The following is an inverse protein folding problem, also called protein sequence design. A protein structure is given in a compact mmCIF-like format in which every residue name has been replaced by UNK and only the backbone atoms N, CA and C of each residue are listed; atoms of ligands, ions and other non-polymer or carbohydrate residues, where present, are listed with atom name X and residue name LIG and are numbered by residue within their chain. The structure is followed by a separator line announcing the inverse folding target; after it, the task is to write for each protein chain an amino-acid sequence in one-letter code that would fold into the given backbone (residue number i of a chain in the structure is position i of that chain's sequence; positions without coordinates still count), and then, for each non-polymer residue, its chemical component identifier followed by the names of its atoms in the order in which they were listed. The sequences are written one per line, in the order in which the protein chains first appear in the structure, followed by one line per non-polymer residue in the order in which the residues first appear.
data_IF_980034662886
#
_entry.id   IF_980034662886
#
_cell.length_a   1.000
_cell.length_b   1.000
_cell.length_c   1.000
_cell.angle_alpha   90.00
_cell.angle_beta   90.00
_cell.angle_gamma   90.00
#
_symmetry.space_group_name_H-M   'P 1'
#
loop_
_entity.id
_entity.type
_entity.pdbx_description
1 polymer ?
#
# COMPACT_ATOMS: atom_id res chain seq x y z
N UNK A 1 5.79 -13.46 16.53
CA UNK A 1 6.97 -13.30 15.38
C UNK A 1 5.71 -12.38 14.80
N UNK A 2 6.45 -11.18 15.05
CA UNK A 2 5.49 -9.79 14.38
C UNK A 2 5.86 -9.75 12.72
N UNK A 3 4.70 -10.71 11.77
CA UNK A 3 4.58 -10.33 10.36
C UNK A 3 5.04 -9.07 10.13
N UNK A 4 6.25 -9.37 9.18
CA UNK A 4 6.73 -7.60 8.24
C UNK A 4 5.40 -6.88 7.47
N UNK A 5 4.19 -7.65 7.38
CA UNK A 5 3.08 -7.11 7.02
C UNK A 5 2.31 -6.13 7.50
N UNK A 6 2.71 -6.06 9.13
CA UNK A 6 1.92 -5.17 10.09
C UNK A 6 3.28 -3.50 9.85
N UNK A 7 4.32 -3.35 8.85
CA UNK A 7 5.18 -2.46 8.55
C UNK A 7 4.65 -1.11 8.49
N UNK A 8 3.96 -1.68 7.89
CA UNK A 8 3.18 -0.15 6.93
C UNK A 8 1.71 0.70 7.58
N UNK A 9 1.31 -0.04 8.77
CA UNK A 9 -0.06 0.55 9.56
C UNK A 9 -1.05 1.36 8.75
N UNK A 10 -1.12 0.70 7.48
CA UNK A 10 -2.09 1.06 6.80
C UNK A 10 -3.19 -0.07 6.70
N UNK A 11 -4.89 0.63 7.56
CA UNK A 11 -5.78 -0.24 8.18
C UNK A 11 -6.54 -0.91 7.19
N UNK A 12 -6.60 0.08 5.62
CA UNK A 12 -7.40 -0.07 4.74
C UNK A 12 -6.68 -0.55 3.17
N UNK A 13 -5.47 -1.80 3.77
CA UNK A 13 -4.92 -1.68 2.87
C UNK A 13 -3.78 -2.96 3.53
N UNK A 14 -3.87 -4.45 3.12
CA UNK A 14 -3.41 -6.09 3.18
C UNK A 14 -2.03 -5.93 2.45
N UNK A 15 -1.01 -6.36 2.81
CA UNK A 15 -0.05 -6.81 1.98
C UNK A 15 -0.64 -8.32 2.00
N UNK A 16 -0.22 -8.52 0.37
CA UNK A 16 -0.53 -10.00 -0.57
C UNK A 16 0.57 -11.17 -0.55
N UNK A 17 2.18 -10.80 -0.82
CA UNK A 17 3.31 -11.18 -0.93
C UNK A 17 4.18 -10.59 0.41
N UNK A 18 4.71 -11.49 0.97
CA UNK A 18 5.86 -10.76 0.90
C UNK A 18 6.63 -10.04 0.91
N UNK A 19 7.78 -8.50 1.46
CA UNK A 19 8.26 -7.59 0.87
C UNK A 19 9.00 -8.05 0.10
N UNK A 20 9.61 -7.45 -0.94
CA UNK A 20 11.02 -7.77 -1.75
C UNK A 20 11.63 -6.69 -1.29
N UNK A 21 13.14 -7.29 -1.07
CA UNK A 21 13.89 -6.27 -0.40
C UNK A 21 15.41 -5.99 -1.12
N UNK A 22 15.72 -4.59 -1.74
CA UNK A 22 17.06 -4.60 -2.39
C UNK A 22 17.75 -3.94 -1.44
N UNK A 23 18.82 -3.33 -1.59
CA UNK A 23 19.65 -2.36 -0.99
C UNK A 23 19.20 -1.28 -0.95
N UNK A 24 18.30 -0.54 -1.80
CA UNK A 24 17.83 1.23 -1.97
C UNK A 24 16.59 0.97 -2.10
N UNK A 25 15.76 0.11 -1.81
CA UNK A 25 14.30 -0.18 -1.52
C UNK A 25 13.39 -1.50 -1.51
N UNK A 26 12.19 -1.43 -0.81
CA UNK A 26 11.53 -2.04 -0.17
C UNK A 26 10.04 -1.87 -0.87
N UNK A 27 9.82 -3.56 -1.55
CA UNK A 27 8.46 -3.20 -2.42
C UNK A 27 7.76 -4.25 -1.59
N UNK A 28 6.34 -3.63 -1.24
CA UNK A 28 5.05 -4.47 -0.50
C UNK A 28 3.82 -4.29 -1.88
N UNK A 29 4.11 -5.55 -2.18
CA UNK A 29 2.60 -5.96 -3.36
C UNK A 29 1.61 -6.08 -1.97
N UNK A 30 0.19 -4.50 -2.41
CA UNK A 30 -0.47 -4.89 -1.49
C UNK A 30 -1.63 -4.34 -2.50
N UNK A 31 -2.99 -5.10 -1.56
CA UNK A 31 -4.40 -5.03 -2.02
C UNK A 31 -4.89 -3.70 -0.95
N UNK A 32 -6.82 -3.43 -1.23
CA UNK A 32 -7.09 -2.44 -0.73
C UNK A 32 -7.99 -3.85 -0.04
N UNK A 33 -8.52 -3.72 1.50
CA UNK A 33 -8.89 -4.19 2.12
C UNK A 33 -10.21 -4.71 1.84
N UNK A 34 -11.17 -3.15 1.06
CA UNK A 34 -12.40 -3.07 0.94
C UNK A 34 -12.39 -2.02 -0.62
N UNK A 35 -13.80 -2.19 -1.75
CA UNK A 35 -13.88 -1.23 -2.21
C UNK A 35 -14.32 0.24 -1.56
N UNK A 36 -13.46 1.04 -2.56
CA UNK A 36 -13.96 2.59 -1.05
C UNK A 36 -15.48 2.62 -1.45
N UNK A 37 -16.36 3.62 -0.53
CA UNK A 37 -17.50 3.70 -0.92
C UNK A 37 -18.02 4.99 -1.74
N UNK A 38 -16.69 5.97 -1.11
CA UNK A 38 -16.62 6.80 -1.56
C UNK A 38 -15.89 7.76 -1.78
N UNK A 39 -15.76 8.48 -2.87
CA UNK A 39 -14.41 9.42 -2.94
C UNK A 39 -13.79 10.40 -1.94
N UNK A 40 -12.44 10.17 -1.04
CA UNK A 40 -12.06 11.02 0.28
C UNK A 40 -12.04 12.29 -0.64
N UNK A 41 -11.71 13.21 -1.58
CA UNK A 41 -11.81 14.19 -2.05
C UNK A 41 -13.17 15.19 -2.18
N UNK A 42 -13.93 14.26 -2.82
CA UNK A 42 -15.48 15.13 -3.07
C UNK A 42 -16.40 14.18 -2.91
N UNK A 43 -16.49 13.28 -2.02
CA UNK A 43 -17.64 12.24 -1.76
C UNK A 43 -18.42 11.38 -2.65
N UNK A 44 -18.11 11.75 -4.06
CA UNK A 44 -18.80 11.08 -4.87
C UNK A 44 -18.49 9.40 -5.12
N UNK A 45 -20.05 8.88 -4.88
CA UNK A 45 -20.54 7.44 -4.33
C UNK A 45 -20.21 6.26 -5.82
N UNK A 46 -20.12 6.70 -7.10
CA UNK A 46 -20.40 5.80 -8.10
C UNK A 46 -18.78 5.91 -8.61
N UNK A 47 -17.85 4.92 -8.01
CA UNK A 47 -16.82 5.10 -8.10
C UNK A 47 -16.52 4.16 -9.31
N UNK A 48 -15.94 4.15 -10.22
CA UNK A 48 -15.49 3.01 -10.95
C UNK A 48 -13.51 2.26 -10.72
N UNK A 49 -13.53 0.99 -11.47
CA UNK A 49 -12.24 0.56 -10.95
C UNK A 49 -11.25 0.79 -11.84
N UNK A 50 -10.36 1.36 -11.82
CA UNK A 50 -9.36 1.82 -12.70
C UNK A 50 -8.11 1.09 -12.76
N UNK A 51 -8.22 -0.72 -12.89
CA UNK A 51 -7.35 -1.78 -13.07
C UNK A 51 -6.31 -1.74 -11.34
N UNK A 52 -5.32 -2.22 -11.30
CA UNK A 52 -4.45 -1.93 -10.74
C UNK A 52 -3.15 -0.99 -10.98
N UNK A 53 -2.34 -0.28 -10.07
CA UNK A 53 -1.98 0.32 -10.61
C UNK A 53 -0.12 0.23 -9.54
N UNK A 54 0.72 0.70 -9.60
CA UNK A 54 1.87 0.69 -8.95
C UNK A 54 2.06 2.28 -8.19
N UNK A 55 2.55 2.26 -6.97
CA UNK A 55 2.83 3.56 -6.36
C UNK A 55 3.84 3.38 -5.09
N UNK A 56 4.97 4.58 -5.90
CA UNK A 56 6.53 4.38 -4.94
C UNK A 56 5.76 5.62 -4.24
N UNK A 57 6.09 5.37 -2.70
CA UNK A 57 5.54 6.18 -1.72
C UNK A 57 7.06 6.51 -0.59
N UNK A 58 7.69 8.09 -1.33
CA UNK A 58 8.73 8.37 -0.29
C UNK A 58 8.80 8.34 0.77
N UNK A 59 7.55 8.70 1.13
CA UNK A 59 7.18 9.26 3.07
C UNK A 59 7.50 7.86 3.95
N UNK A 60 7.57 7.01 3.53
CA UNK A 60 7.81 5.93 4.71
C UNK A 60 9.19 5.11 4.70
N UNK A 61 9.89 5.86 5.21
CA UNK A 61 11.43 5.45 5.07
C UNK A 61 11.47 4.31 6.05
N UNK A 62 11.24 2.80 5.68
CA UNK A 62 11.03 1.63 6.47
C UNK A 62 12.93 1.31 6.18
N UNK A 63 13.33 1.22 7.65
CA UNK A 63 14.73 1.11 7.43
C UNK A 63 15.81 1.76 6.82
N UNK A 64 15.41 2.96 6.56
CA UNK A 64 16.30 3.69 5.30
C UNK A 64 16.14 3.35 4.37
N UNK A 65 15.09 2.67 3.97
CA UNK A 65 14.94 2.27 2.30
C UNK A 65 13.73 3.13 1.96
N UNK A 66 13.47 3.16 -0.02
CA UNK A 66 12.47 3.94 -0.29
C UNK A 66 11.07 3.04 -0.41
N UNK A 67 10.34 2.98 0.25
CA UNK A 67 8.77 2.27 0.24
C UNK A 67 8.40 2.13 -1.29
N UNK A 68 7.99 1.25 -1.84
CA UNK A 68 6.71 0.95 -2.96
C UNK A 68 6.28 -0.17 -2.56
N UNK A 69 4.45 0.31 -2.98
CA UNK A 69 3.40 -0.20 -3.01
C UNK A 69 3.04 -0.60 -4.13
#
# INVERSE_FOLDING_TARGET
MNNISDLLFLPDIKTIEPPQENETDMMFKVEAVGPPERCPECGFDKLYKHSSRNQLIMDLPIRLKRVGL
#
